data_IF_615899986082
#
_entry.id   IF_615899986082
#
_cell.length_a   1.000
_cell.length_b   1.000
_cell.length_c   1.000
_cell.angle_alpha   90.00
_cell.angle_beta   90.00
_cell.angle_gamma   90.00
#
_symmetry.space_group_name_H-M   'P 1'
#
loop_
_entity.id
_entity.type
_entity.pdbx_description
1 polymer ?
#
# COMPACT_ATOMS: atom_id res chain seq x y z
N UNK A 1 6.33 14.24 -24.69
CA UNK A 1 6.41 14.44 -23.23
C UNK A 1 5.32 14.97 -22.72
N UNK A 2 4.38 14.31 -21.81
CA UNK A 2 3.22 14.88 -21.67
C UNK A 2 3.66 16.75 -21.39
N UNK A 3 2.83 17.71 -21.50
CA UNK A 3 2.61 18.92 -21.25
C UNK A 3 2.56 19.25 -19.81
N UNK A 4 3.42 20.57 -19.44
CA UNK A 4 2.86 20.58 -18.01
C UNK A 4 1.74 21.01 -17.79
N UNK A 5 0.85 20.87 -16.21
CA UNK A 5 -0.66 21.38 -15.97
C UNK A 5 -0.55 22.67 -15.82
N UNK A 6 -1.85 22.83 -16.73
CA UNK A 6 -1.84 24.39 -15.89
C UNK A 6 -2.25 24.72 -14.68
N UNK A 7 -2.44 26.40 -13.87
CA UNK A 7 -2.47 26.20 -12.45
C UNK A 7 -4.22 25.76 -12.48
N UNK A 8 -4.56 25.92 -13.33
CA UNK A 8 -6.35 25.44 -12.86
C UNK A 8 -6.54 23.82 -12.81
N UNK A 9 -5.96 23.28 -14.08
CA UNK A 9 -5.58 21.34 -13.77
C UNK A 9 -4.98 21.17 -12.77
N UNK A 10 -4.22 21.95 -12.14
CA UNK A 10 -3.62 21.49 -10.78
C UNK A 10 -4.70 21.76 -9.97
N UNK A 11 -5.42 22.82 -10.02
CA UNK A 11 -6.22 23.08 -8.93
C UNK A 11 -7.70 22.12 -8.71
N UNK A 12 -7.62 21.31 -9.91
CA UNK A 12 -8.71 20.77 -10.01
C UNK A 12 -8.13 18.84 -9.72
N UNK A 13 -6.64 18.46 -10.31
CA UNK A 13 -5.89 17.42 -9.59
C UNK A 13 -6.11 17.43 -8.01
N UNK A 14 -5.72 18.66 -7.74
CA UNK A 14 -5.67 18.91 -5.98
C UNK A 14 -6.91 18.37 -4.93
N UNK A 15 -7.92 18.93 -5.55
CA UNK A 15 -9.32 18.44 -5.47
C UNK A 15 -9.97 17.05 -5.45
N UNK A 16 -9.72 16.59 -6.79
CA UNK A 16 -9.89 14.61 -6.93
C UNK A 16 -8.58 13.65 -5.80
N UNK A 17 -7.24 14.16 -5.49
CA UNK A 17 -6.61 13.93 -4.73
C UNK A 17 -7.49 13.35 -3.36
N UNK A 18 -8.13 15.02 -2.92
CA UNK A 18 -8.22 15.02 -1.43
C UNK A 18 -9.68 13.93 -1.84
N UNK A 19 -10.47 13.66 -2.50
CA UNK A 19 -11.52 12.48 -2.84
C UNK A 19 -10.90 11.28 -2.84
N UNK A 20 -10.00 11.02 -3.15
CA UNK A 20 -9.01 9.41 -3.56
C UNK A 20 -8.42 9.30 -2.26
N UNK A 21 -7.92 10.38 -0.94
CA UNK A 21 -7.25 10.26 0.03
C UNK A 21 -8.82 9.62 1.07
N UNK A 22 -9.80 10.32 0.76
CA UNK A 22 -10.66 9.80 1.69
C UNK A 22 -11.25 8.24 1.25
N UNK A 23 -11.41 8.20 -0.01
CA UNK A 23 -11.90 6.88 -0.24
C UNK A 23 -10.93 6.22 0.32
N UNK A 24 -9.58 6.76 0.08
CA UNK A 24 -8.20 5.77 0.30
C UNK A 24 -8.63 5.04 1.89
N UNK A 25 -8.74 6.23 2.97
CA UNK A 25 -8.61 5.99 4.22
C UNK A 25 -10.19 4.86 4.80
N UNK A 26 -11.76 5.13 4.14
CA UNK A 26 -12.48 4.73 4.65
C UNK A 26 -11.96 2.69 4.01
N UNK A 27 -11.50 2.93 3.29
CA UNK A 27 -11.10 1.37 2.26
C UNK A 27 -9.75 0.78 3.82
N UNK A 28 -9.39 1.55 4.20
CA UNK A 28 -8.56 1.17 5.05
C UNK A 28 -8.62 0.56 5.99
N UNK A 29 -9.36 1.54 6.58
CA UNK A 29 -10.60 1.28 7.71
C UNK A 29 -11.46 0.37 7.77
N UNK A 30 -11.75 -0.29 6.70
CA UNK A 30 -13.05 -1.20 6.34
C UNK A 30 -12.77 -2.14 6.18
N UNK A 31 -11.26 -2.19 5.68
CA UNK A 31 -10.60 -3.38 5.80
C UNK A 31 -9.12 -3.66 6.47
N UNK A 32 -9.27 -3.97 7.82
CA UNK A 32 -8.36 -4.82 8.79
C UNK A 32 -6.80 -5.28 8.08
N UNK A 33 -7.33 -6.59 7.21
CA UNK A 33 -6.87 -7.08 6.67
C UNK A 33 -5.31 -6.55 5.83
N UNK A 34 -5.53 -5.48 5.32
CA UNK A 34 -4.46 -4.39 4.50
C UNK A 34 -3.58 -4.14 5.92
N UNK A 35 -4.16 -3.40 6.99
CA UNK A 35 -3.21 -3.27 8.12
C UNK A 35 -1.81 -4.12 8.71
N UNK A 36 -3.05 -5.24 9.11
CA UNK A 36 -2.36 -6.37 9.42
C UNK A 36 -1.02 -7.36 8.24
N UNK A 37 -1.62 -7.04 7.32
CA UNK A 37 -0.56 -7.57 5.82
C UNK A 37 0.72 -6.48 5.91
N UNK A 38 0.03 -5.17 6.05
CA UNK A 38 1.45 -4.24 5.93
C UNK A 38 2.15 -4.28 7.42
N UNK A 39 1.88 -4.81 8.39
CA UNK A 39 2.72 -4.97 9.30
C UNK A 39 3.31 -6.25 9.86
N UNK A 40 2.80 -7.46 8.95
CA UNK A 40 3.32 -8.44 8.94
C UNK A 40 4.60 -8.76 8.01
N UNK A 41 4.35 -7.95 6.86
CA UNK A 41 5.73 -7.63 6.06
C UNK A 41 6.63 -6.17 6.56
N UNK A 42 6.92 -5.89 7.49
CA UNK A 42 7.61 -4.76 8.16
C UNK A 42 8.73 -5.30 9.33
N UNK A 43 7.27 -5.94 9.95
CA UNK A 43 8.06 -7.67 10.98
C UNK A 43 8.94 -7.93 10.36
N UNK A 44 8.56 -8.90 9.12
CA UNK A 44 9.76 -9.73 8.32
C UNK A 44 10.56 -9.05 7.85
N UNK A 45 10.49 -7.90 7.50
CA UNK A 45 11.83 -7.02 6.95
C UNK A 45 12.74 -6.78 8.79
N UNK A 46 12.44 -6.55 9.87
CA UNK A 46 13.19 -5.70 10.35
C UNK A 46 13.76 -7.01 11.56
N UNK A 47 13.01 -8.48 10.86
CA UNK A 47 13.88 -9.49 11.61
C UNK A 47 14.54 -10.49 10.72
N UNK A 48 14.57 -10.65 9.67
CA UNK A 48 15.00 -11.45 8.64
C UNK A 48 16.67 -10.30 7.75
N UNK A 49 15.85 -8.80 8.00
CA UNK A 49 17.19 -7.77 7.22
C UNK A 49 17.75 -7.67 6.15
N UNK A 50 16.89 -8.37 5.25
CA UNK A 50 17.64 -8.54 3.55
C UNK A 50 18.25 -7.52 2.82
N UNK A 51 19.61 -8.49 2.58
CA UNK A 51 20.22 -7.81 1.60
C UNK A 51 19.77 -6.62 0.45
N UNK A 52 18.51 -7.53 -0.51
CA UNK A 52 17.71 -7.08 -1.17
C UNK A 52 16.14 -6.89 -1.14
N UNK A 53 15.65 -5.58 -0.70
CA UNK A 53 14.52 -5.22 -0.12
C UNK A 53 13.31 -5.85 -1.44
N UNK A 54 13.71 -5.49 -2.60
CA UNK A 54 13.12 -5.78 -3.80
C UNK A 54 12.44 -7.50 -4.15
N UNK A 55 13.61 -8.03 -3.88
CA UNK A 55 13.18 -9.18 -4.18
C UNK A 55 12.60 -9.89 -2.73
N UNK A 56 12.80 -9.58 -1.46
CA UNK A 56 12.05 -9.91 -0.56
C UNK A 56 10.61 -9.30 -0.42
N UNK A 57 10.28 -8.24 -0.85
CA UNK A 57 8.75 -7.78 -1.48
C UNK A 57 8.27 -8.46 -2.48
N UNK A 58 8.73 -9.27 -2.97
CA UNK A 58 8.38 -10.12 -4.65
C UNK A 58 8.02 -11.46 -3.47
N UNK A 59 9.28 -11.67 -2.75
CA UNK A 59 9.31 -13.08 -1.93
C UNK A 59 7.45 -13.11 -1.48
N UNK A 60 7.67 -12.32 -0.62
CA UNK A 60 6.51 -12.35 0.54
C UNK A 60 5.38 -11.79 0.02
N UNK A 61 5.08 -11.41 -0.68
CA UNK A 61 3.60 -10.57 -1.38
C UNK A 61 3.03 -12.02 -2.31
N UNK A 62 4.47 -12.98 -2.87
CA UNK A 62 3.64 -14.00 -3.77
C UNK A 62 3.69 -15.18 -2.78
N UNK A 63 3.80 -15.72 -1.50
CA UNK A 63 3.50 -16.16 -0.88
C UNK A 63 2.27 -16.64 -0.66
N UNK A 64 1.83 -18.34 -0.76
CA UNK A 64 0.74 -19.28 -1.13
C UNK A 64 0.07 -19.05 0.43
N UNK A 65 0.51 -19.20 1.42
CA UNK A 65 0.01 -18.85 2.61
C UNK A 65 -0.01 -17.47 3.06
N UNK A 66 0.21 -16.51 2.33
CA UNK A 66 -0.20 -14.96 2.69
C UNK A 66 -1.66 -14.47 3.04
N UNK A 67 -2.91 -15.14 2.82
CA UNK A 67 -4.26 -15.05 3.25
C UNK A 67 -4.76 -15.38 4.20
N UNK A 68 -3.69 -16.86 4.57
CA UNK A 68 -3.76 -17.40 6.45
C UNK A 68 -3.27 -16.53 7.16
N UNK A 69 -2.02 -15.52 6.69
CA UNK A 69 -1.51 -14.76 7.89
C UNK A 69 -1.59 -13.05 7.83
N UNK A 70 -3.32 -13.15 7.15
CA UNK A 70 -3.70 -11.91 7.30
C UNK A 70 -5.00 -12.06 7.47
N UNK A 71 -5.95 -13.25 7.62
CA UNK A 71 -7.04 -12.94 8.05
C UNK A 71 -6.83 -13.77 9.56
N UNK A 72 -7.06 -13.09 10.34
CA UNK A 72 -7.16 -13.79 11.97
C UNK A 72 -8.80 -14.63 11.51
N UNK A 73 -8.60 -15.63 12.18
CA UNK A 73 -10.11 -16.46 12.44
C UNK A 73 -10.56 -15.64 14.06
#
# INVERSE_FOLDING_TARGET
MPSPLTPEQQVNLNKQKIDIRIENEQYLREHPEVGLLLQKFYEGILIDKPQNTVEYITKWFTRPDLRQKVHPN
#
